data_IF_085837530453
#
_entry.id   IF_085837530453
#
_cell.length_a   1.000
_cell.length_b   1.000
_cell.length_c   1.000
_cell.angle_alpha   90.00
_cell.angle_beta   90.00
_cell.angle_gamma   90.00
#
_symmetry.space_group_name_H-M   'P 1'
#
loop_
_entity.id
_entity.type
_entity.pdbx_description
1 polymer ?
#
# COMPACT_ATOMS: atom_id res chain seq x y z
N UNK A 1 16.35 3.55 -83.82
CA UNK A 1 15.67 4.24 -82.74
C UNK A 1 15.19 2.76 -82.29
N UNK A 2 15.80 1.99 -81.44
CA UNK A 2 15.32 0.94 -80.71
C UNK A 2 15.72 0.84 -79.11
N UNK A 3 16.24 1.96 -78.78
CA UNK A 3 17.13 1.12 -77.08
C UNK A 3 16.39 1.99 -75.75
N UNK A 4 15.21 2.72 -76.40
CA UNK A 4 14.31 3.37 -75.81
C UNK A 4 13.27 2.73 -74.75
N UNK A 5 12.56 1.42 -75.37
CA UNK A 5 12.10 0.41 -74.62
C UNK A 5 12.26 -0.59 -73.68
N UNK A 6 13.14 -0.70 -73.48
CA UNK A 6 14.27 -1.51 -73.14
C UNK A 6 14.51 -1.54 -71.39
N UNK A 7 15.07 -0.12 -71.14
CA UNK A 7 15.19 0.51 -70.42
C UNK A 7 13.98 1.07 -69.24
N UNK A 8 13.14 1.30 -70.13
CA UNK A 8 11.29 1.50 -69.55
C UNK A 8 10.79 0.01 -68.77
N UNK A 9 11.08 -1.02 -69.00
CA UNK A 9 10.59 -2.47 -68.78
C UNK A 9 11.58 -3.11 -68.23
N UNK A 10 12.97 -2.43 -67.92
CA UNK A 10 13.83 -2.81 -66.60
C UNK A 10 13.24 -2.41 -65.47
N UNK A 11 13.52 -0.59 -65.52
CA UNK A 11 12.69 -0.43 -64.14
C UNK A 11 11.93 -0.43 -63.38
N UNK A 12 10.83 -1.24 -64.27
CA UNK A 12 9.17 -1.60 -63.31
C UNK A 12 9.60 -3.44 -63.33
N UNK A 13 10.09 -3.91 -63.63
CA UNK A 13 10.94 -5.07 -63.05
C UNK A 13 11.44 -5.13 -61.57
N UNK A 14 12.44 -3.89 -62.06
CA UNK A 14 13.28 -3.56 -60.88
C UNK A 14 12.80 -3.28 -59.21
N UNK A 15 11.53 -2.19 -59.41
CA UNK A 15 10.92 -1.82 -58.75
C UNK A 15 9.62 -2.84 -58.10
N UNK A 16 9.20 -3.69 -59.17
CA UNK A 16 8.61 -4.80 -58.45
C UNK A 16 9.31 -6.15 -57.72
N UNK A 17 10.24 -6.04 -58.11
CA UNK A 17 11.45 -6.79 -57.15
C UNK A 17 11.33 -6.36 -56.00
N UNK A 18 11.87 -5.42 -55.53
CA UNK A 18 12.09 -4.56 -54.76
C UNK A 18 10.94 -4.42 -53.54
N UNK A 19 9.92 -4.04 -54.37
CA UNK A 19 8.71 -4.60 -53.56
C UNK A 19 8.07 -5.68 -53.02
N UNK A 20 8.46 -6.71 -53.52
CA UNK A 20 8.36 -8.48 -53.04
C UNK A 20 9.72 -8.51 -52.32
N UNK A 21 10.69 -8.41 -52.57
CA UNK A 21 11.02 -8.09 -51.20
C UNK A 21 11.45 -7.71 -49.95
N UNK A 22 10.59 -6.58 -50.26
CA UNK A 22 10.40 -5.50 -48.58
C UNK A 22 9.41 -6.21 -47.76
N UNK A 23 8.19 -7.09 -48.69
CA UNK A 23 7.44 -7.57 -48.30
C UNK A 23 7.36 -8.88 -47.71
N UNK A 24 8.35 -9.65 -48.23
CA UNK A 24 9.05 -10.98 -47.59
C UNK A 24 9.72 -10.51 -46.08
N UNK A 25 10.66 -9.12 -46.79
CA UNK A 25 11.63 -9.27 -45.35
C UNK A 25 10.41 -8.41 -44.03
N UNK A 26 9.05 -8.14 -44.53
CA UNK A 26 8.40 -7.41 -43.41
C UNK A 26 7.77 -9.14 -42.53
N UNK A 27 7.24 -9.49 -43.75
CA UNK A 27 6.70 -11.12 -43.28
C UNK A 27 7.91 -11.83 -42.13
N UNK A 28 9.00 -11.90 -43.01
CA UNK A 28 10.26 -12.55 -41.98
C UNK A 28 10.36 -11.54 -40.50
N UNK A 29 10.37 -10.53 -40.52
CA UNK A 29 10.44 -9.17 -39.15
C UNK A 29 9.36 -9.74 -38.55
N UNK A 30 8.07 -9.85 -39.09
CA UNK A 30 6.68 -10.21 -38.48
C UNK A 30 6.92 -11.63 -37.24
N UNK A 31 7.74 -12.75 -38.29
CA UNK A 31 7.57 -13.85 -38.11
C UNK A 31 8.70 -14.42 -36.99
N UNK A 32 9.41 -13.68 -36.96
CA UNK A 32 10.78 -13.05 -36.15
C UNK A 32 10.44 -12.07 -34.77
N UNK A 33 9.55 -11.13 -35.24
CA UNK A 33 9.29 -10.65 -33.70
C UNK A 33 7.98 -11.47 -33.17
N UNK A 34 7.32 -11.87 -33.63
CA UNK A 34 6.54 -12.84 -32.85
C UNK A 34 7.34 -13.87 -31.57
N UNK A 35 7.93 -13.09 -30.88
CA UNK A 35 8.37 -13.10 -29.54
C UNK A 35 6.90 -13.87 -28.68
N UNK A 36 6.18 -14.54 -28.80
CA UNK A 36 5.59 -15.07 -27.52
C UNK A 36 6.19 -14.43 -26.18
N UNK A 37 5.55 -13.18 -26.16
CA UNK A 37 5.24 -13.20 -24.57
C UNK A 37 4.78 -13.91 -23.89
N UNK A 38 5.25 -15.45 -23.74
CA UNK A 38 4.48 -15.69 -22.85
C UNK A 38 5.12 -14.89 -21.14
N UNK A 39 3.69 -14.71 -21.11
CA UNK A 39 3.79 -13.46 -19.56
C UNK A 39 4.73 -14.92 -18.58
N UNK A 40 5.60 -14.27 -18.20
CA UNK A 40 6.91 -14.87 -17.27
C UNK A 40 5.53 -14.93 -16.09
N UNK A 41 4.77 -15.95 -16.17
CA UNK A 41 3.82 -16.28 -14.47
C UNK A 41 4.84 -16.09 -13.77
N UNK A 42 5.27 -15.14 -12.94
CA UNK A 42 6.35 -15.28 -11.92
C UNK A 42 5.31 -16.81 -10.99
N UNK A 43 6.31 -17.60 -10.50
CA UNK A 43 5.42 -18.64 -9.52
C UNK A 43 4.46 -17.85 -8.35
N UNK A 44 3.84 -18.53 -8.24
CA UNK A 44 2.63 -18.05 -7.00
C UNK A 44 3.17 -17.74 -5.46
N UNK A 45 4.23 -18.64 -5.42
CA UNK A 45 5.24 -18.58 -4.14
C UNK A 45 6.19 -17.57 -4.45
N UNK A 46 6.32 -16.76 -5.16
CA UNK A 46 7.34 -15.47 -5.19
C UNK A 46 6.81 -13.92 -5.01
N UNK A 47 6.98 -13.18 -4.61
CA UNK A 47 6.83 -12.08 -4.77
C UNK A 47 6.47 -11.45 -5.79
N UNK A 48 6.24 -10.73 -6.21
CA UNK A 48 6.05 -9.76 -7.61
C UNK A 48 6.78 -8.89 -7.48
N UNK A 49 6.21 -8.02 -6.38
CA UNK A 49 6.96 -7.00 -5.55
C UNK A 49 7.41 -6.73 -4.32
N UNK A 50 9.24 -7.00 -3.93
CA UNK A 50 9.29 -6.43 -2.70
C UNK A 50 10.29 -5.17 -2.78
N UNK A 51 10.00 -4.74 -1.87
CA UNK A 51 10.77 -3.41 -1.23
C UNK A 51 10.80 -3.41 -0.03
N UNK A 52 11.90 -2.14 0.05
CA UNK A 52 12.50 -2.05 1.81
C UNK A 52 12.71 -0.91 2.15
N UNK A 53 12.85 -0.31 3.23
CA UNK A 53 12.98 1.27 3.12
C UNK A 53 11.31 1.86 3.08
N UNK A 54 10.15 1.62 3.06
CA UNK A 54 9.02 2.10 2.18
C UNK A 54 8.89 3.30 3.58
N UNK A 55 8.65 4.52 2.61
CA UNK A 55 8.11 5.69 3.52
C UNK A 55 6.77 6.33 2.27
N UNK A 56 6.02 6.61 2.77
CA UNK A 56 4.45 7.41 2.73
C UNK A 56 4.56 8.49 3.13
N UNK A 57 4.12 9.67 2.38
CA UNK A 57 3.82 11.00 2.97
C UNK A 57 2.61 11.25 2.58
N UNK A 58 1.55 11.42 3.53
CA UNK A 58 0.41 12.18 3.04
C UNK A 58 0.20 13.74 3.56
N UNK A 59 -0.39 14.68 2.16
CA UNK A 59 -0.06 16.06 2.79
C UNK A 59 -0.99 16.96 2.58
N UNK A 60 -1.24 17.88 3.56
CA UNK A 60 -2.94 18.62 3.33
C UNK A 60 -2.89 19.93 1.96
N UNK A 61 -3.67 20.25 1.23
CA UNK A 61 -4.29 20.87 0.05
C UNK A 61 -2.98 22.41 0.54
N UNK A 62 -2.95 22.72 1.47
CA UNK A 62 -1.73 23.55 2.16
C UNK A 62 -0.03 23.14 1.97
N UNK A 63 -0.05 21.84 2.04
CA UNK A 63 1.51 21.64 1.87
C UNK A 63 2.05 21.26 3.44
N UNK A 64 1.17 20.93 3.89
CA UNK A 64 1.25 20.49 5.42
C UNK A 64 1.44 19.06 5.52
N UNK A 65 2.13 18.43 6.02
CA UNK A 65 2.26 16.49 6.66
C UNK A 65 1.29 16.42 7.94
N UNK A 66 0.08 15.54 7.34
CA UNK A 66 -0.88 15.20 7.79
C UNK A 66 -0.69 13.73 8.58
N UNK A 67 -0.06 12.68 7.36
CA UNK A 67 0.52 11.19 7.52
C UNK A 67 1.86 11.12 7.41
N UNK A 68 2.76 10.42 8.24
CA UNK A 68 3.94 9.87 7.68
C UNK A 68 3.58 7.87 7.95
N UNK A 69 3.64 7.27 6.38
CA UNK A 69 3.64 5.68 7.29
C UNK A 69 5.34 5.26 6.54
N UNK A 70 5.91 4.60 7.28
CA UNK A 70 6.38 3.72 7.65
C UNK A 70 6.93 2.41 7.77
N UNK A 71 7.83 1.82 6.77
CA UNK A 71 7.82 -0.35 6.51
C UNK A 71 9.06 -0.33 6.30
N UNK A 72 9.58 -1.45 7.63
CA UNK A 72 11.02 -1.91 7.03
C UNK A 72 11.04 -2.35 5.83
N UNK A 73 10.13 -3.44 5.13
CA UNK A 73 9.45 -4.40 4.05
C UNK A 73 8.34 -4.23 3.82
N UNK A 74 7.95 -4.40 2.42
CA UNK A 74 6.58 -4.92 2.05
C UNK A 74 6.88 -5.77 0.91
N UNK A 75 5.75 -6.99 0.72
CA UNK A 75 6.01 -7.93 -0.25
C UNK A 75 4.21 -7.83 -0.91
N UNK A 76 4.35 -8.38 -2.16
CA UNK A 76 3.36 -8.14 -2.57
C UNK A 76 3.27 -9.37 -3.79
N UNK A 77 2.14 -10.19 -3.78
CA UNK A 77 2.35 -11.42 -4.65
C UNK A 77 1.11 -11.30 -6.01
N UNK A 78 1.65 -11.69 -6.46
CA UNK A 78 0.86 -12.29 -7.95
C UNK A 78 -0.74 -12.29 -7.66
N UNK A 79 -1.86 -12.00 -8.35
CA UNK A 79 -2.76 -11.95 -8.71
C UNK A 79 -3.41 -11.06 -6.98
N UNK A 80 -2.69 -10.53 -6.32
CA UNK A 80 -3.19 -10.20 -5.09
C UNK A 80 -3.09 -8.46 -4.84
N UNK A 81 -4.10 -8.24 -4.38
CA UNK A 81 -4.11 -6.72 -3.94
C UNK A 81 -4.14 -6.72 -2.11
N UNK A 82 -3.46 -7.55 -1.82
CA UNK A 82 -2.69 -7.31 -0.49
C UNK A 82 -1.42 -7.14 -0.58
N UNK A 83 -0.88 -5.81 -0.23
CA UNK A 83 0.24 -5.36 0.50
C UNK A 83 0.92 -5.99 2.24
N UNK A 84 1.78 -6.83 2.24
CA UNK A 84 1.88 -7.30 3.68
C UNK A 84 3.23 -6.19 3.49
N UNK A 85 3.40 -5.76 4.81
CA UNK A 85 4.25 -4.76 5.58
C UNK A 85 4.40 -5.55 6.99
N UNK A 86 6.04 -5.32 6.94
CA UNK A 86 6.64 -5.39 7.91
C UNK A 86 7.14 -3.97 9.03
N UNK A 87 6.98 -4.70 10.22
CA UNK A 87 7.34 -3.44 10.98
C UNK A 87 7.33 -1.89 10.84
N UNK A 88 5.64 -1.69 11.23
CA UNK A 88 5.41 -0.61 10.21
C UNK A 88 4.93 0.82 11.67
N UNK A 89 5.68 1.57 11.36
CA UNK A 89 5.13 3.02 11.96
C UNK A 89 4.18 4.32 10.87
N UNK A 90 2.90 4.29 12.04
CA UNK A 90 2.26 5.83 11.45
C UNK A 90 2.14 6.53 12.37
N UNK A 91 2.70 7.85 11.54
CA UNK A 91 3.02 9.23 12.54
C UNK A 91 1.50 10.33 11.96
N UNK A 92 0.69 10.71 12.74
CA UNK A 92 -0.09 11.71 12.05
C UNK A 92 0.23 12.91 13.07
N UNK A 93 0.23 14.39 12.45
CA UNK A 93 0.48 15.08 12.31
C UNK A 93 -0.62 16.18 12.67
N UNK A 94 -0.96 17.16 13.53
CA UNK A 94 -2.12 18.07 13.53
C UNK A 94 -1.71 19.33 12.55
N UNK A 95 -2.36 19.53 11.75
CA UNK A 95 -2.36 20.45 10.68
C UNK A 95 -1.98 21.92 11.01
N UNK A 96 -2.68 22.32 12.07
CA UNK A 96 -2.50 23.27 13.09
C UNK A 96 -1.04 24.10 13.66
N UNK A 97 -0.73 22.72 14.03
CA UNK A 97 0.71 22.93 14.96
C UNK A 97 1.44 21.69 14.15
N UNK A 98 1.57 21.03 13.15
CA UNK A 98 2.96 20.21 12.76
C UNK A 98 3.09 20.04 14.10
N UNK A 99 2.75 19.29 15.53
CA UNK A 99 3.33 18.37 15.97
C UNK A 99 2.58 17.10 16.10
N UNK A 100 3.28 15.87 16.55
CA UNK A 100 2.93 14.74 16.31
C UNK A 100 2.01 14.53 17.12
N UNK A 101 1.01 14.09 16.74
CA UNK A 101 -0.74 13.46 17.73
C UNK A 101 -1.01 12.09 17.73
N UNK A 102 -0.45 11.61 17.03
CA UNK A 102 -0.44 10.23 17.06
C UNK A 102 0.78 9.11 16.55
N UNK A 103 0.41 8.03 17.28
CA UNK A 103 2.04 7.21 16.72
C UNK A 103 1.44 5.65 17.05
N UNK A 104 1.16 4.91 15.66
CA UNK A 104 1.14 4.01 15.67
C UNK A 104 1.98 3.04 15.32
N UNK A 105 2.13 1.78 15.97
CA UNK A 105 3.24 1.09 15.97
C UNK A 105 2.53 -0.75 15.33
N UNK A 106 2.98 -1.50 14.52
CA UNK A 106 2.67 -2.84 14.81
C UNK A 106 4.36 -3.82 14.30
N UNK A 107 4.67 -4.76 14.47
CA UNK A 107 5.28 -5.64 14.26
C UNK A 107 5.07 -6.06 12.54
N UNK A 108 3.80 -6.45 12.10
CA UNK A 108 2.76 -6.97 10.92
C UNK A 108 2.10 -6.45 11.00
N UNK A 109 1.48 -6.69 9.11
CA UNK A 109 0.15 -6.30 9.16
C UNK A 109 0.01 -6.53 7.35
N UNK A 110 -1.24 -6.09 6.87
CA UNK A 110 -1.23 -5.79 5.36
C UNK A 110 -2.52 -4.66 5.14
N UNK A 111 -2.17 -4.07 3.92
CA UNK A 111 -3.52 -3.48 3.17
C UNK A 111 -3.50 -3.89 2.08
N UNK A 112 -5.35 -3.64 2.05
CA UNK A 112 -5.76 -4.24 0.41
C UNK A 112 -6.36 -3.21 -0.26
N UNK A 113 -5.76 -2.88 -1.28
CA UNK A 113 -5.84 -1.77 -2.30
C UNK A 113 -7.03 -1.78 -2.55
N UNK A 114 -7.54 -2.62 -2.98
CA UNK A 114 -8.91 -3.10 -3.49
C UNK A 114 -10.21 -3.07 -3.27
N UNK A 115 -9.81 -3.55 -1.32
CA UNK A 115 -11.12 -3.31 -0.62
C UNK A 115 -10.98 -2.36 0.14
N UNK A 116 -9.54 -1.87 0.31
CA UNK A 116 -9.41 -0.76 1.14
C UNK A 116 -9.58 -1.26 2.75
N UNK A 117 -9.47 -2.02 2.76
CA UNK A 117 -9.41 -3.28 4.93
C UNK A 117 -7.77 -3.26 4.77
N UNK A 118 -7.67 -2.62 5.95
CA UNK A 118 -6.16 -3.31 6.49
C UNK A 118 -6.27 -4.17 7.49
N UNK A 119 -5.22 -4.70 8.61
CA UNK A 119 -5.04 -5.83 9.29
C UNK A 119 -3.58 -4.77 9.72
N UNK A 120 -3.95 -5.23 11.38
CA UNK A 120 -2.14 -5.19 12.02
C UNK A 120 -2.17 -6.40 13.00
N UNK A 121 -1.03 -7.07 12.62
CA UNK A 121 -0.97 -7.86 13.48
C UNK A 121 -0.99 -8.13 15.11
N UNK A 122 0.92 -8.84 15.34
CA UNK A 122 0.95 -8.58 16.39
C UNK A 122 1.66 -7.51 17.45
N UNK A 123 1.68 -7.00 18.49
CA UNK A 123 1.96 -5.37 19.09
C UNK A 123 1.95 -4.73 18.42
N UNK A 124 0.51 -4.48 18.11
CA UNK A 124 -0.23 -3.12 17.72
C UNK A 124 -0.31 -2.48 19.13
N UNK A 125 0.77 -1.28 19.14
CA UNK A 125 0.96 0.08 20.08
C UNK A 125 0.11 1.53 19.74
N UNK A 126 -0.46 1.73 20.36
CA UNK A 126 -1.10 3.63 19.73
C UNK A 126 -0.36 4.15 21.06
N UNK A 127 -0.09 5.59 20.64
CA UNK A 127 0.25 6.52 21.41
C UNK A 127 -0.26 8.08 20.46
N UNK A 128 -1.18 8.58 21.39
CA UNK A 128 -1.80 9.42 21.43
C UNK A 128 -1.20 10.36 22.15
N UNK A 129 -0.49 11.60 21.33
CA UNK A 129 0.73 12.79 22.43
C UNK A 129 -0.10 13.88 22.88
N UNK A 130 0.61 14.29 23.67
CA UNK A 130 -0.41 15.74 24.34
C UNK A 130 0.96 16.40 24.62
N UNK A 131 0.83 17.91 25.08
CA UNK A 131 1.66 18.93 25.27
C UNK A 131 1.78 18.50 27.27
N UNK A 132 1.08 18.03 27.77
CA UNK A 132 1.48 17.67 28.98
C UNK A 132 1.43 16.39 28.94
N UNK A 133 2.94 15.74 29.49
CA UNK A 133 2.95 14.40 29.59
C UNK A 133 1.89 13.10 30.29
N UNK A 134 1.38 13.98 31.53
CA UNK A 134 -0.02 12.83 32.31
C UNK A 134 -1.03 13.04 31.23
N UNK A 135 -0.88 13.56 29.99
CA UNK A 135 -2.47 13.26 29.32
C UNK A 135 -2.07 12.24 28.12
N UNK A 136 -0.61 11.74 28.23
CA UNK A 136 -0.34 10.93 27.18
C UNK A 136 -0.82 9.48 27.29
N UNK A 137 -1.34 8.92 26.52
CA UNK A 137 -2.62 8.00 26.06
C UNK A 137 -1.62 6.99 25.84
N UNK A 138 -1.16 5.80 25.89
CA UNK A 138 -0.52 4.52 25.48
C UNK A 138 -2.08 3.41 25.32
N UNK A 139 -2.03 2.73 24.20
CA UNK A 139 -2.70 1.48 24.34
C UNK A 139 -2.05 0.47 23.29
N UNK A 140 -2.39 -0.42 24.13
CA UNK A 140 -1.76 -1.80 23.07
C UNK A 140 -2.44 -2.47 23.32
N UNK A 141 -2.43 -3.49 21.81
CA UNK A 141 -3.28 -4.45 21.57
C UNK A 141 -3.06 -5.61 20.49
N UNK A 142 -3.67 -6.27 19.89
CA UNK A 142 -2.99 -7.01 18.79
C UNK A 142 -4.43 -7.13 18.00
N UNK A 143 -3.88 -7.67 16.88
CA UNK A 143 -5.02 -8.55 15.53
C UNK A 143 -6.13 -7.22 15.54
N UNK A 144 -5.61 -5.97 15.30
CA UNK A 144 -6.62 -4.90 14.83
C UNK A 144 -6.60 -5.01 13.24
N UNK A 145 -8.34 -4.89 12.82
CA UNK A 145 -9.12 -4.61 11.60
C UNK A 145 -9.08 -3.25 11.30
N UNK A 146 -8.87 -2.76 10.03
CA UNK A 146 -9.08 -1.43 9.75
C UNK A 146 -10.35 -1.47 8.57
N UNK A 147 -11.15 -0.69 8.72
CA UNK A 147 -11.73 -0.51 7.29
C UNK A 147 -11.77 1.05 6.86
N UNK A 148 -10.84 1.46 5.97
CA UNK A 148 -10.80 2.68 5.56
C UNK A 148 -12.18 3.05 4.77
N UNK A 149 -12.96 3.20 4.35
CA UNK A 149 -14.19 3.22 3.65
C UNK A 149 -15.25 3.16 4.65
N UNK A 150 -15.50 2.92 5.70
CA UNK A 150 -16.57 2.87 7.12
C UNK A 150 -16.03 3.55 8.01
N UNK A 151 -14.36 4.11 7.85
CA UNK A 151 -13.42 4.71 9.10
C UNK A 151 -14.02 3.97 10.31
N UNK A 152 -13.88 3.06 10.57
CA UNK A 152 -13.72 2.28 11.65
C UNK A 152 -12.66 0.85 11.69
N UNK A 153 -12.38 1.13 13.14
CA UNK A 153 -10.93 0.20 13.43
C UNK A 153 -11.87 -0.63 14.31
N UNK A 154 -11.19 -1.70 14.90
CA UNK A 154 -12.03 -2.89 15.94
C UNK A 154 -10.93 -3.98 15.86
N UNK A 155 -11.17 -4.55 17.10
CA UNK A 155 -10.26 -5.91 17.34
C UNK A 155 -11.48 -6.83 18.53
N UNK A 156 -10.79 -7.92 18.73
CA UNK A 156 -11.52 -8.80 19.51
C UNK A 156 -11.25 -9.21 20.72
N UNK A 157 -9.89 -8.77 20.61
CA UNK A 157 -8.69 -8.82 21.30
C UNK A 157 -8.64 -8.15 22.99
N UNK A 158 -7.76 -8.61 23.74
CA UNK A 158 -7.81 -7.44 25.17
C UNK A 158 -6.71 -6.42 24.81
N UNK A 159 -7.49 -5.27 24.82
CA UNK A 159 -6.59 -3.97 25.05
C UNK A 159 -6.31 -3.16 26.51
N UNK A 160 -4.85 -2.80 26.70
CA UNK A 160 -4.37 -2.06 27.93
C UNK A 160 -3.93 -0.93 27.34
N UNK A 161 -5.08 0.36 27.75
CA UNK A 161 -4.63 1.90 27.88
C UNK A 161 -4.24 1.97 29.01
N UNK A 162 -3.43 3.31 29.10
CA UNK A 162 -2.91 3.66 30.40
C UNK A 162 -3.06 5.12 29.75
N UNK A 163 -3.36 6.25 30.94
CA UNK A 163 -3.12 7.55 31.25
C UNK A 163 -2.66 7.98 32.68
N UNK A 164 -0.98 8.46 32.11
CA UNK A 164 -0.25 9.28 33.52
C UNK A 164 -0.31 7.64 34.46
N UNK A 165 -0.90 7.38 35.62
CA UNK A 165 -0.94 6.39 36.52
C UNK A 165 -2.11 5.52 35.86
N UNK A 166 -3.02 6.34 35.68
CA UNK A 166 -4.19 5.19 35.43
C UNK A 166 -4.05 4.01 34.28
N UNK A 167 -5.14 3.19 34.42
CA UNK A 167 -5.34 2.00 33.75
C UNK A 167 -6.30 1.90 33.36
N UNK A 168 -6.74 1.34 32.10
CA UNK A 168 -7.75 0.40 31.76
C UNK A 168 -7.24 -0.91 30.97
N UNK A 169 -8.59 -1.56 31.47
CA UNK A 169 -8.41 -2.97 30.51
C UNK A 169 -9.59 -3.47 29.91
N UNK A 170 -9.89 -3.76 28.90
CA UNK A 170 -10.87 -4.85 28.34
C UNK A 170 -11.11 -5.36 27.26
N UNK A 171 -12.09 -6.57 26.47
CA UNK A 171 -11.46 -7.55 25.73
C UNK A 171 -13.15 -6.61 24.61
N UNK A 172 -11.95 -6.94 23.52
CA UNK A 172 -13.17 -6.14 22.78
C UNK A 172 -12.71 -5.19 22.18
N UNK A 173 -12.68 -4.05 21.07
CA UNK A 173 -12.61 -2.53 21.19
C UNK A 173 -13.46 -2.28 19.76
N UNK A 174 -14.31 -1.08 19.45
CA UNK A 174 -14.20 -0.71 18.14
C UNK A 174 -14.49 0.83 18.64
N UNK A 175 -14.11 1.78 17.08
CA UNK A 175 -13.27 2.85 16.99
C UNK A 175 -14.16 3.32 16.17
N UNK A 176 -15.02 4.28 16.04
CA UNK A 176 -15.65 4.89 15.20
C UNK A 176 -15.30 6.29 14.96
N UNK A 177 -14.58 6.83 14.04
CA UNK A 177 -13.89 7.94 13.76
C UNK A 177 -14.61 8.67 13.27
N UNK A 178 -16.06 8.53 12.40
CA UNK A 178 -16.66 9.47 12.30
C UNK A 178 -17.63 10.63 13.43
N UNK A 179 -18.12 9.21 14.24
CA UNK A 179 -18.91 10.00 15.06
C UNK A 179 -17.57 10.15 16.50
N UNK A 180 -16.23 9.77 16.25
CA UNK A 180 -15.55 9.72 17.23
C UNK A 180 -15.72 9.03 18.80
N UNK A 181 -16.55 7.99 18.29
CA UNK A 181 -16.06 7.13 19.31
C UNK A 181 -15.41 5.94 19.66
N UNK A 182 -15.10 5.90 20.51
CA UNK A 182 -14.47 4.46 21.36
C UNK A 182 -15.49 3.65 22.05
N UNK A 183 -15.47 1.99 21.93
CA UNK A 183 -16.65 1.12 22.66
C UNK A 183 -15.75 0.14 23.18
N UNK A 184 -15.55 -0.52 24.08
CA UNK A 184 -15.09 -1.71 24.68
C UNK A 184 -16.06 -2.68 24.84
N UNK A 185 -15.90 -3.47 24.72
CA UNK A 185 -17.58 -4.56 24.09
C UNK A 185 -17.31 -5.11 25.85
N UNK A 186 -16.61 -5.55 26.55
CA UNK A 186 -16.62 -6.42 27.89
C UNK A 186 -15.70 -6.37 28.81
N UNK A 187 -15.74 -7.04 29.99
CA UNK A 187 -14.46 -7.13 31.15
C UNK A 187 -13.39 -5.75 31.51
N UNK A 188 -14.68 -4.30 31.09
CA UNK A 188 -13.86 -3.20 31.49
C UNK A 188 -13.75 -3.07 32.87
N UNK A 189 -11.93 -2.80 32.87
CA UNK A 189 -11.52 -2.47 34.29
C UNK A 189 -11.10 -1.00 34.28
N UNK A 190 -11.72 -0.41 34.81
CA UNK A 190 -10.88 0.86 35.11
C UNK A 190 -10.13 1.10 36.73
N UNK A 191 -8.56 1.27 36.91
CA UNK A 191 -7.77 1.94 37.69
C UNK A 191 -7.10 3.37 37.61
N UNK A 192 -8.04 4.23 38.23
CA UNK A 192 -7.92 5.21 38.48
C UNK A 192 -6.83 6.05 39.46
N UNK A 193 -5.75 6.63 39.23
CA UNK A 193 -5.01 6.95 39.98
C UNK A 193 -4.62 8.63 39.78
N UNK A 194 -5.36 9.25 41.07
CA UNK A 194 -5.26 10.82 41.24
C UNK A 194 -3.89 11.11 41.22
#
# INVERSE_FOLDING_TARGET
>A
MGNFRLRYQSSRLFNLLTVIILALLCVLLNYLTRIDFHRLELPKNKPEFSSTGIEANLYSKYGKLLYRALAESGLQYPDSSKVILYKLDMLAFSESTELLQEKLTSNDGWIDTASSLGYLGESVALTISNVDPKYIINAYTKHVHLDAKKQFIYSTESILATRGKSIMTGNGFTVDYVKKIMTIESNVKIVYVK
#
